data_IF_418610792328
#
_entry.id   IF_418610792328
#
_cell.length_a   1.000
_cell.length_b   1.000
_cell.length_c   1.000
_cell.angle_alpha   90.00
_cell.angle_beta   90.00
_cell.angle_gamma   90.00
#
_symmetry.space_group_name_H-M   'P 1'
#
loop_
_entity.id
_entity.type
_entity.pdbx_description
1 polymer ?
#
# COMPACT_ATOMS: atom_id res chain seq x y z
N UNK A 1 -45.01 27.16 -22.87
CA UNK A 1 -43.67 27.53 -21.89
C UNK A 1 -42.53 27.55 -23.32
N UNK A 2 -42.30 28.79 -23.93
CA UNK A 2 -41.38 29.23 -24.61
C UNK A 2 -39.94 29.33 -24.11
N UNK A 3 -38.96 28.14 -24.37
CA UNK A 3 -37.83 28.51 -23.61
C UNK A 3 -36.80 29.41 -24.47
N UNK A 4 -36.58 31.16 -23.86
CA UNK A 4 -35.73 32.03 -24.24
C UNK A 4 -34.35 31.05 -25.21
N UNK A 5 -33.86 31.74 -26.54
CA UNK A 5 -32.93 30.89 -26.76
C UNK A 5 -31.63 30.85 -25.80
N UNK A 6 -31.43 32.26 -25.35
CA UNK A 6 -29.79 32.19 -24.10
C UNK A 6 -30.33 31.55 -22.72
N UNK A 7 -31.65 30.83 -22.30
CA UNK A 7 -31.83 29.89 -21.47
C UNK A 7 -31.41 28.40 -22.04
N UNK A 8 -31.77 28.05 -23.35
CA UNK A 8 -31.47 27.33 -23.76
C UNK A 8 -29.66 26.41 -24.04
N UNK A 9 -29.12 27.99 -24.47
CA UNK A 9 -28.03 28.04 -24.43
C UNK A 9 -26.94 27.61 -23.09
N UNK A 10 -27.72 27.99 -22.16
CA UNK A 10 -26.80 27.94 -20.40
C UNK A 10 -27.39 27.03 -20.22
N UNK A 11 -28.14 26.23 -20.49
CA UNK A 11 -28.31 24.92 -20.16
C UNK A 11 -27.73 23.84 -20.59
N UNK A 12 -27.31 24.47 -21.77
CA UNK A 12 -26.76 23.28 -22.55
C UNK A 12 -24.95 23.48 -22.38
N UNK A 13 -24.17 24.74 -22.11
CA UNK A 13 -23.30 24.74 -21.04
C UNK A 13 -22.90 24.12 -20.03
N UNK A 14 -23.78 24.33 -19.05
CA UNK A 14 -24.44 24.01 -17.97
C UNK A 14 -24.19 22.03 -18.03
N UNK A 15 -24.87 21.58 -18.70
CA UNK A 15 -24.72 20.29 -18.97
C UNK A 15 -22.96 19.95 -19.77
N UNK A 16 -22.65 19.83 -20.67
CA UNK A 16 -21.33 19.89 -21.24
C UNK A 16 -20.47 20.14 -20.03
N UNK A 17 -20.34 21.10 -19.18
CA UNK A 17 -19.33 21.24 -18.04
C UNK A 17 -19.60 20.08 -17.03
N UNK A 18 -20.61 19.84 -17.22
CA UNK A 18 -21.62 18.43 -16.13
C UNK A 18 -20.58 17.11 -16.57
N UNK A 19 -20.28 16.79 -17.94
CA UNK A 19 -20.07 15.45 -18.93
C UNK A 19 -18.67 15.57 -18.64
N UNK A 20 -18.34 17.08 -18.85
CA UNK A 20 -16.64 17.14 -18.57
C UNK A 20 -16.07 16.65 -17.28
N UNK A 21 -16.75 17.16 -15.96
CA UNK A 21 -16.48 16.78 -14.98
C UNK A 21 -17.17 16.00 -14.40
N UNK A 22 -17.67 15.16 -15.29
CA UNK A 22 -17.79 13.41 -14.64
C UNK A 22 -16.21 12.87 -15.17
N UNK A 23 -15.54 13.16 -16.54
CA UNK A 23 -15.06 12.24 -17.14
C UNK A 23 -13.93 12.55 -16.63
N UNK A 24 -13.29 13.49 -15.90
CA UNK A 24 -12.12 13.84 -15.67
C UNK A 24 -11.89 12.57 -14.15
N UNK A 25 -13.39 12.54 -13.47
CA UNK A 25 -13.30 12.07 -12.09
C UNK A 25 -13.37 10.36 -12.52
N UNK A 26 -13.64 10.18 -13.51
CA UNK A 26 -13.75 8.28 -13.68
C UNK A 26 -11.50 8.62 -14.35
N UNK A 27 -11.71 9.01 -14.75
CA UNK A 27 -9.79 8.68 -15.19
C UNK A 27 -8.76 8.86 -14.05
N UNK A 28 -8.91 9.56 -13.36
CA UNK A 28 -8.54 10.29 -11.86
C UNK A 28 -8.73 9.10 -10.69
N UNK A 29 -9.59 8.31 -10.77
CA UNK A 29 -9.61 6.94 -10.02
C UNK A 29 -9.17 5.51 -10.55
N UNK A 30 -9.29 5.61 -12.19
CA UNK A 30 -9.20 4.64 -12.88
C UNK A 30 -7.58 4.75 -12.86
N UNK A 31 -6.83 5.73 -12.59
CA UNK A 31 -5.65 5.72 -12.74
C UNK A 31 -4.76 5.42 -11.26
N UNK A 32 -5.57 5.68 -10.22
CA UNK A 32 -5.16 5.05 -8.91
C UNK A 32 -5.40 3.51 -8.34
N UNK A 33 -6.44 2.91 -9.22
CA UNK A 33 -7.12 1.59 -8.87
C UNK A 33 -6.27 1.18 -9.53
N UNK A 34 -5.18 1.56 -10.68
CA UNK A 34 -4.39 0.66 -11.84
C UNK A 34 -3.12 0.81 -10.97
N UNK A 35 -2.70 1.59 -10.64
CA UNK A 35 -1.23 1.91 -9.69
C UNK A 35 -1.07 0.90 -8.34
N UNK A 36 -2.86 1.16 -7.67
CA UNK A 36 -2.82 0.34 -6.44
C UNK A 36 -2.36 -1.34 -6.65
N UNK A 37 -3.34 -1.58 -8.23
CA UNK A 37 -3.12 -2.80 -8.54
C UNK A 37 -1.75 -3.67 -8.86
N UNK A 38 -0.99 -2.53 -9.42
CA UNK A 38 0.63 -2.93 -9.79
C UNK A 38 0.96 -3.27 -8.60
N UNK A 39 1.25 -2.35 -7.14
CA UNK A 39 1.44 -2.67 -5.77
C UNK A 39 0.98 -3.88 -5.23
N UNK A 40 -0.17 -3.81 -5.54
CA UNK A 40 -0.78 -5.27 -4.37
C UNK A 40 -0.05 -6.49 -5.13
N UNK A 41 0.26 -6.32 -6.21
CA UNK A 41 1.32 -7.79 -6.95
C UNK A 41 2.50 -7.44 -6.07
N UNK A 42 3.13 -6.79 -5.97
CA UNK A 42 4.22 -6.58 -5.46
C UNK A 42 4.54 -7.13 -3.97
N UNK A 43 3.32 -6.59 -3.51
CA UNK A 43 3.18 -6.84 -1.77
C UNK A 43 3.21 -8.21 -1.86
N UNK A 44 2.08 -8.92 -2.56
CA UNK A 44 1.36 -10.50 -3.29
C UNK A 44 3.23 -11.28 -3.28
N UNK A 45 3.63 -10.79 -4.33
CA UNK A 45 4.63 -11.64 -4.31
C UNK A 45 5.99 -12.01 -3.24
N UNK A 46 6.18 -10.74 -2.41
CA UNK A 46 6.64 -10.51 -1.25
C UNK A 46 6.37 -10.85 -0.03
N UNK A 47 5.16 -11.74 0.06
CA UNK A 47 4.39 -12.29 0.90
C UNK A 47 4.75 -14.04 0.63
N UNK A 48 4.69 -14.39 -0.55
CA UNK A 48 4.57 -15.49 -0.91
C UNK A 48 6.13 -15.66 -0.93
N UNK A 49 7.02 -15.08 -1.24
CA UNK A 49 8.44 -15.11 -0.37
C UNK A 49 9.00 -15.62 0.78
N UNK A 50 8.21 -14.79 1.32
CA UNK A 50 8.13 -14.75 2.97
C UNK A 50 7.57 -16.07 3.25
N UNK A 51 6.86 -16.47 2.90
CA UNK A 51 5.61 -17.43 2.71
C UNK A 51 6.29 -18.64 2.69
N UNK A 52 7.41 -18.55 1.87
CA UNK A 52 8.36 -19.89 1.50
C UNK A 52 9.35 -20.17 2.28
N UNK A 53 9.55 -21.36 3.14
CA UNK A 53 10.64 -21.92 4.30
C UNK A 53 11.90 -22.18 3.60
N UNK A 54 12.26 -22.13 2.21
CA UNK A 54 13.12 -22.83 1.51
C UNK A 54 13.69 -21.13 1.00
N UNK A 55 13.44 -20.60 0.77
CA UNK A 55 14.38 -19.22 0.13
C UNK A 55 14.83 -18.54 1.59
N UNK A 56 15.94 -18.10 1.09
CA UNK A 56 17.21 -17.62 2.00
C UNK A 56 16.46 -16.18 1.94
N UNK A 57 16.99 -15.80 3.10
CA UNK A 57 16.10 -14.10 3.76
C UNK A 57 17.24 -12.81 3.26
N UNK A 58 18.27 -13.46 3.10
CA UNK A 58 19.66 -12.27 2.05
C UNK A 58 18.90 -12.32 0.75
N UNK A 59 18.29 -13.67 -0.18
CA UNK A 59 16.98 -13.02 -1.26
C UNK A 59 16.38 -12.88 -1.77
N UNK A 60 15.63 -12.45 -0.31
CA UNK A 60 14.54 -11.36 0.09
C UNK A 60 14.72 -9.88 -0.06
N UNK A 61 15.55 -9.89 0.56
CA UNK A 61 16.26 -8.73 0.65
C UNK A 61 16.74 -7.86 -0.24
N UNK A 62 17.76 -8.79 -0.96
CA UNK A 62 17.90 -8.29 -2.57
C UNK A 62 17.11 -8.17 -3.38
N UNK A 63 15.98 -8.61 -3.53
CA UNK A 63 14.52 -9.09 -4.75
C UNK A 63 13.85 -7.97 -4.41
N UNK A 64 13.53 -8.10 -3.22
CA UNK A 64 12.17 -7.31 -2.56
C UNK A 64 12.05 -6.34 -2.35
N UNK A 65 13.69 -5.79 -1.80
CA UNK A 65 13.89 -4.62 -0.94
C UNK A 65 14.73 -3.60 -1.85
N UNK A 66 14.20 -2.13 -1.25
CA UNK A 66 15.23 -0.79 -1.78
C UNK A 66 16.00 -0.54 -0.78
N UNK A 67 17.28 -0.64 -0.81
CA UNK A 67 18.02 0.04 0.51
C UNK A 67 18.41 1.14 -0.16
N UNK A 68 18.92 1.78 1.12
CA UNK A 68 20.18 3.00 0.59
C UNK A 68 21.57 2.38 -0.07
N UNK A 69 22.07 3.58 -1.17
CA UNK A 69 23.22 2.99 -1.35
C UNK A 69 24.48 3.25 -0.13
N UNK A 70 24.26 3.04 1.32
CA UNK A 70 24.71 3.52 1.98
C UNK A 70 24.60 2.64 3.44
N UNK A 71 24.09 1.70 2.91
CA UNK A 71 23.86 0.23 3.66
C UNK A 71 25.12 -0.58 4.30
N UNK A 72 25.13 -0.16 5.66
CA UNK A 72 26.16 -0.92 6.00
C UNK A 72 26.49 -2.36 6.55
N UNK A 73 27.16 -2.95 7.39
CA UNK A 73 27.16 -4.62 7.53
C UNK A 73 25.75 -4.44 8.97
N UNK A 74 26.14 -3.63 9.90
CA UNK A 74 24.89 -3.54 10.64
C UNK A 74 23.52 -2.70 10.46
N UNK A 75 23.62 -2.33 9.61
CA UNK A 75 21.85 -1.84 9.12
C UNK A 75 21.35 -3.42 8.18
N UNK A 76 22.29 -4.01 7.54
CA UNK A 76 22.33 -5.11 7.12
C UNK A 76 21.46 -6.34 7.88
N UNK A 77 22.30 -6.40 8.89
CA UNK A 77 22.14 -7.48 9.76
C UNK A 77 20.64 -7.21 10.27
N UNK A 78 20.69 -6.06 10.73
CA UNK A 78 19.12 -5.83 11.37
C UNK A 78 17.94 -5.23 10.68
N UNK A 79 18.12 -5.37 8.94
CA UNK A 79 16.83 -5.86 8.31
C UNK A 79 16.55 -7.29 7.94
N UNK A 80 17.65 -7.78 7.56
CA UNK A 80 17.92 -9.25 7.52
C UNK A 80 16.92 -9.58 8.70
N UNK A 81 17.32 -9.19 10.12
CA UNK A 81 16.45 -9.82 11.60
C UNK A 81 14.93 -9.82 11.24
N UNK A 82 14.86 -7.96 10.83
CA UNK A 82 13.33 -7.71 10.87
C UNK A 82 12.70 -8.31 9.44
N UNK A 83 12.98 -8.99 8.75
CA UNK A 83 12.67 -9.81 7.67
C UNK A 83 12.13 -10.94 8.30
N UNK A 84 13.15 -11.34 8.53
CA UNK A 84 12.98 -12.97 9.79
C UNK A 84 11.63 -13.09 10.46
N UNK A 85 11.36 -11.93 11.39
CA UNK A 85 10.62 -11.48 12.49
C UNK A 85 8.53 -11.72 11.70
N UNK A 86 8.32 -10.91 10.27
CA UNK A 86 8.16 -10.73 9.75
C UNK A 86 7.71 -12.13 8.75
N UNK A 87 8.54 -12.60 8.54
CA UNK A 87 8.47 -14.05 8.17
C UNK A 87 8.01 -15.36 8.85
N UNK A 88 8.36 -14.87 9.84
CA UNK A 88 7.51 -16.02 11.16
C UNK A 88 6.13 -15.60 11.41
N UNK A 89 5.70 -14.11 11.09
CA UNK A 89 4.23 -13.62 11.32
C UNK A 89 3.30 -14.39 10.21
N UNK A 90 3.88 -14.74 9.12
CA UNK A 90 3.52 -14.50 7.90
C UNK A 90 3.42 -15.99 7.33
N UNK A 91 4.33 -16.91 7.87
CA UNK A 91 4.47 -18.60 7.65
C UNK A 91 3.42 -19.01 9.02
N UNK A 92 3.12 -18.13 10.00
CA UNK A 92 2.01 -18.87 11.09
C UNK A 92 0.94 -18.98 10.77
N UNK A 93 0.82 -17.88 9.38
CA UNK A 93 -0.86 -17.92 8.82
C UNK A 93 -1.02 -18.74 7.81
N UNK A 94 -2.63 -19.45 7.35
CA UNK A 94 -2.80 -19.21 6.16
C UNK A 94 -2.90 -18.55 5.29
N UNK A 95 -2.11 -18.68 3.89
CA UNK A 95 -1.59 -17.98 3.05
C UNK A 95 -3.02 -17.31 2.35
N UNK A 96 -3.85 -18.15 1.86
CA UNK A 96 -4.77 -18.10 1.02
C UNK A 96 -5.84 -17.39 1.79
N UNK A 97 -5.74 -16.90 2.93
CA UNK A 97 -6.46 -15.94 3.78
C UNK A 97 -6.06 -14.41 4.26
N UNK A 98 -5.21 -14.51 3.36
CA UNK A 98 -4.46 -12.97 3.24
C UNK A 98 -5.36 -11.99 2.38
N UNK A 99 -5.57 -11.16 2.96
CA UNK A 99 -6.37 -10.00 1.91
C UNK A 99 -5.34 -8.82 2.30
N UNK A 100 -5.08 -8.13 0.91
CA UNK A 100 -4.30 -7.39 0.30
C UNK A 100 -4.96 -5.82 0.40
N UNK A 101 -4.68 -4.43 1.16
CA UNK A 101 -5.34 -3.42 1.22
C UNK A 101 -4.40 -2.29 0.54
N UNK A 102 -4.61 -1.25 0.12
CA UNK A 102 -4.16 0.05 -0.25
C UNK A 102 -4.76 0.70 1.09
N UNK A 103 -3.87 1.68 1.79
CA UNK A 103 -4.47 2.81 2.58
C UNK A 103 -5.69 3.39 2.53
N UNK A 104 -6.14 3.61 1.31
CA UNK A 104 -7.61 4.04 1.29
C UNK A 104 -8.65 3.40 1.51
N UNK A 105 -8.57 1.71 1.31
CA UNK A 105 -9.05 0.37 1.73
C UNK A 105 -8.65 0.08 3.05
N UNK A 106 -8.07 0.27 3.58
CA UNK A 106 -7.62 -0.05 4.84
C UNK A 106 -8.98 0.41 5.83
N UNK A 107 -9.78 2.13 5.67
CA UNK A 107 -10.29 2.30 7.00
C UNK A 107 -10.04 3.43 7.45
N UNK A 108 -10.20 4.90 7.95
CA UNK A 108 -9.46 5.45 8.85
C UNK A 108 -9.09 5.21 9.98
N UNK A 109 -10.29 4.87 10.53
CA UNK A 109 -10.68 4.24 11.82
C UNK A 109 -9.68 2.94 12.06
N UNK A 110 -9.38 2.42 11.15
CA UNK A 110 -8.41 1.13 11.49
C UNK A 110 -6.88 0.96 11.21
N UNK A 111 -6.51 2.45 10.39
CA UNK A 111 -5.52 3.02 10.22
C UNK A 111 -4.54 4.22 11.29
N UNK A 112 -5.52 4.76 12.03
CA UNK A 112 -5.59 5.75 13.24
C UNK A 112 -4.14 5.51 13.89
N UNK A 113 -3.72 4.13 14.12
CA UNK A 113 -2.73 3.77 15.14
C UNK A 113 -1.22 3.43 14.40
N UNK A 114 -1.58 4.30 13.08
CA UNK A 114 -0.21 4.17 12.28
C UNK A 114 0.53 5.43 12.15
N UNK A 115 1.46 6.00 12.49
CA UNK A 115 2.13 6.88 12.51
C UNK A 115 3.02 6.95 11.03
N UNK A 116 2.02 7.67 9.63
CA UNK A 116 2.40 8.27 8.51
C UNK A 116 4.09 8.79 8.79
N UNK A 117 4.55 9.61 9.64
CA UNK A 117 6.12 10.77 9.31
C UNK A 117 6.04 11.03 8.24
N UNK A 118 5.15 11.39 7.13
CA UNK A 118 5.48 12.48 6.06
C UNK A 118 5.25 11.50 5.19
N UNK A 119 5.18 10.11 5.29
CA UNK A 119 5.20 8.99 3.99
C UNK A 119 3.29 9.34 3.33
N UNK A 120 3.35 9.50 1.59
CA UNK A 120 2.32 9.42 1.22
C UNK A 120 1.73 8.27 1.54
N UNK A 121 0.60 8.56 1.81
CA UNK A 121 -0.72 7.27 2.46
C UNK A 121 -0.78 6.32 0.97
N UNK A 122 -0.58 6.94 -0.16
CA UNK A 122 -0.64 6.10 -1.48
C UNK A 122 0.16 5.18 -1.55
N UNK A 123 1.07 4.90 -1.10
CA UNK A 123 2.90 4.85 -0.99
C UNK A 123 2.15 3.29 0.20
N UNK A 124 1.24 3.29 1.50
CA UNK A 124 1.19 2.66 2.10
C UNK A 124 0.17 1.26 1.74
N UNK A 125 0.52 -0.05 2.12
CA UNK A 125 0.20 -1.53 1.50
C UNK A 125 -0.06 -1.93 3.10
N UNK A 126 -1.33 -2.89 2.91
CA UNK A 126 -1.20 -3.52 4.76
C UNK A 126 -1.83 -4.80 3.82
N UNK A 127 -1.34 -6.01 5.04
CA UNK A 127 -1.84 -7.60 4.78
C UNK A 127 -2.37 -7.95 6.30
N UNK A 128 -3.61 -8.39 5.90
CA UNK A 128 -4.51 -8.74 6.80
C UNK A 128 -4.90 -10.73 7.05
N UNK A 129 -5.19 -10.64 8.42
CA UNK A 129 -6.06 -11.91 8.11
C UNK A 129 -6.51 -12.06 9.23
N UNK A 130 -7.88 -12.47 8.77
CA UNK A 130 -9.14 -12.59 9.69
C UNK A 130 -9.51 -11.56 10.48
N UNK A 131 -9.26 -9.94 9.48
CA UNK A 131 -9.96 -8.56 9.95
C UNK A 131 -8.50 -8.12 10.56
N UNK A 132 -7.25 -8.42 11.32
CA UNK A 132 -6.42 -8.35 11.62
C UNK A 132 -5.02 -8.01 10.95
N UNK A 133 -4.72 -6.73 11.02
CA UNK A 133 -3.23 -6.15 10.50
C UNK A 133 -2.14 -7.48 11.09
N UNK A 134 -1.05 -7.86 9.64
CA UNK A 134 -0.38 -8.82 10.11
C UNK A 134 0.74 -7.75 9.97
N UNK A 135 0.98 -7.13 8.40
CA UNK A 135 2.34 -6.16 8.80
C UNK A 135 1.15 -4.88 7.30
N UNK A 136 2.55 -3.71 7.90
CA UNK A 136 2.08 -2.19 6.89
C UNK A 136 3.39 -2.29 6.13
N UNK A 137 3.00 -2.06 4.83
CA UNK A 137 4.77 -1.82 4.03
C UNK A 137 4.45 -0.84 2.90
N UNK A 138 5.61 0.24 2.66
CA UNK A 138 5.28 1.13 1.96
C UNK A 138 6.21 0.82 0.73
N UNK A 139 5.54 1.22 -0.51
CA UNK A 139 6.06 0.45 -1.98
C UNK A 139 6.38 1.36 -2.56
N UNK A 140 7.67 1.73 -3.41
CA UNK A 140 8.12 2.48 -3.87
C UNK A 140 8.73 1.81 -5.64
N UNK A 141 8.80 2.49 -6.26
CA UNK A 141 9.15 1.91 -7.46
C UNK A 141 9.07 0.21 -7.59
N UNK A 142 7.95 -0.17 -7.30
CA UNK A 142 7.59 -1.62 -7.41
C UNK A 142 8.53 -2.36 -6.18
N UNK A 143 9.12 -2.23 -5.48
CA UNK A 143 9.63 -2.85 -4.62
C UNK A 143 9.45 -2.06 -2.93
N UNK A 144 9.39 -3.52 -1.98
CA UNK A 144 9.17 -2.78 -0.68
C UNK A 144 10.57 -1.48 0.23
N UNK A 145 9.76 -0.25 0.16
CA UNK A 145 10.92 0.31 0.76
C UNK A 145 11.16 0.44 2.24
N UNK A 146 9.52 0.06 2.54
CA UNK A 146 9.79 -0.12 4.09
C UNK A 146 8.91 -0.98 4.79
N UNK A 147 8.56 -1.81 5.55
CA UNK A 147 7.72 -2.45 6.42
C UNK A 147 7.27 -2.64 7.83
N UNK A 148 6.66 -2.57 8.73
CA UNK A 148 6.55 -2.75 10.02
C UNK A 148 5.44 -3.32 10.28
N UNK A 149 5.86 -4.53 11.80
CA UNK A 149 4.72 -5.13 12.62
C UNK A 149 3.91 -4.37 12.69
N UNK A 150 2.13 -4.73 12.43
CA UNK A 150 0.53 -3.79 13.43
C UNK A 150 0.88 -4.55 14.75
N UNK A 151 1.29 -3.76 15.52
CA UNK A 151 0.90 -4.27 16.86
C UNK A 151 -0.18 -3.75 17.19
N UNK A 152 -0.75 -4.21 17.88
CA UNK A 152 -2.23 -3.76 19.12
C UNK A 152 -1.62 -3.15 20.63
N UNK A 153 -1.16 -2.20 20.73
CA UNK A 153 -1.34 -1.36 21.73
C UNK A 153 -1.03 -0.06 21.68
N UNK A 154 -1.26 0.83 22.87
CA UNK A 154 -0.87 2.21 22.40
C UNK A 154 0.29 2.90 21.87
N UNK A 155 1.31 1.83 21.12
CA UNK A 155 2.46 2.38 20.61
C UNK A 155 1.79 2.25 18.87
N UNK A 156 2.11 3.14 18.77
CA UNK A 156 1.92 3.48 17.07
C UNK A 156 2.85 2.62 16.24
N UNK A 157 2.47 1.86 15.06
CA UNK A 157 3.23 1.48 14.30
C UNK A 157 4.05 2.58 13.42
N UNK A 158 5.74 2.60 13.38
CA UNK A 158 6.92 3.58 12.63
C UNK A 158 7.11 2.69 11.69
N UNK A 159 7.74 3.16 10.51
CA UNK A 159 8.21 2.41 9.56
C UNK A 159 9.74 3.38 9.57
N UNK A 160 10.78 2.35 9.55
CA UNK A 160 12.01 2.40 9.25
C UNK A 160 12.45 2.41 8.05
N UNK A 161 12.99 3.09 7.29
CA UNK A 161 13.58 3.64 6.06
C UNK A 161 15.18 2.90 5.75
N UNK A 162 15.78 1.69 5.25
CA UNK A 162 17.20 1.40 5.88
C UNK A 162 18.13 2.04 4.43
#
# INVERSE_FOLDING_TARGET
MKLSLTDMKIKLKLLLFLLISCMVSQSLFSQEQQTSNEYIVVLKRFVQRLHDPSLATDIILSQDLITSKKLNEDLQEYLLASIDEIRINVQSKNINQLEYLSFAQAGRKETSDIDLEGIDPQQVYFVKYLKRFVFAAVIRDRKIASFTLVSKGNNKAHFVFY
#
